data_IF_103762367952
#
_entry.id   IF_103762367952
#
_cell.length_a   1.000
_cell.length_b   1.000
_cell.length_c   1.000
_cell.angle_alpha   90.00
_cell.angle_beta   90.00
_cell.angle_gamma   90.00
#
_symmetry.space_group_name_H-M   'P 1'
#
loop_
_entity.id
_entity.type
_entity.pdbx_description
1 polymer ?
#
# COMPACT_ATOMS: atom_id res chain seq x y z
N UNK A 1 -0.99 -17.33 -61.21
CA UNK A 1 -0.63 -17.73 -59.82
C UNK A 1 -0.58 -16.71 -58.78
N UNK A 2 -1.96 -16.11 -58.54
CA UNK A 2 -1.76 -14.73 -57.15
C UNK A 2 -1.38 -15.81 -55.54
N UNK A 3 -0.31 -14.84 -55.23
CA UNK A 3 -0.10 -15.27 -54.25
C UNK A 3 -0.85 -14.59 -53.12
N UNK A 4 -1.99 -15.23 -52.20
CA UNK A 4 -2.64 -14.33 -51.23
C UNK A 4 -1.80 -14.50 -49.92
N UNK A 5 -1.79 -13.21 -49.50
CA UNK A 5 -0.92 -12.78 -48.64
C UNK A 5 -1.85 -12.57 -47.19
N UNK A 6 -2.23 -13.83 -46.41
CA UNK A 6 -3.06 -13.76 -45.05
C UNK A 6 -2.15 -13.15 -44.30
N UNK A 7 -2.57 -11.73 -44.05
CA UNK A 7 -1.83 -10.87 -42.54
C UNK A 7 -2.86 -11.41 -41.74
N UNK A 8 -2.00 -12.08 -40.50
CA UNK A 8 -2.61 -12.59 -39.31
C UNK A 8 -2.53 -11.44 -38.01
N UNK A 9 -3.73 -10.74 -38.43
CA UNK A 9 -3.27 -9.87 -36.87
C UNK A 9 -3.77 -10.50 -36.10
N UNK A 10 -2.70 -10.90 -34.83
CA UNK A 10 -3.15 -10.91 -33.40
C UNK A 10 -3.56 -10.18 -32.73
N UNK A 11 -4.74 -10.09 -32.66
CA UNK A 11 -5.77 -9.31 -31.58
C UNK A 11 -5.11 -9.71 -30.26
N UNK A 12 -4.44 -8.50 -29.34
CA UNK A 12 -4.20 -8.65 -28.08
C UNK A 12 -4.97 -8.22 -27.99
N UNK A 13 -6.18 -9.52 -27.09
CA UNK A 13 -6.93 -9.01 -25.95
C UNK A 13 -6.33 -8.70 -25.27
N UNK A 14 -5.90 -7.32 -24.83
CA UNK A 14 -6.11 -6.83 -23.49
C UNK A 14 -7.27 -7.05 -22.54
N UNK A 15 -6.90 -7.71 -22.17
CA UNK A 15 -7.84 -8.78 -20.90
C UNK A 15 -7.35 -7.61 -19.94
N UNK A 16 -8.37 -6.49 -19.81
CA UNK A 16 -8.04 -5.46 -18.73
C UNK A 16 -9.22 -6.60 -17.95
N UNK A 17 -8.24 -7.01 -16.59
CA UNK A 17 -8.16 -7.33 -15.74
C UNK A 17 -9.46 -6.30 -14.92
N UNK A 18 -10.89 -6.77 -15.18
CA UNK A 18 -11.25 -5.91 -13.80
C UNK A 18 -11.29 -6.37 -12.56
N UNK A 19 -10.90 -5.58 -11.74
CA UNK A 19 -11.10 -5.50 -10.22
C UNK A 19 -11.92 -6.44 -10.18
N UNK A 20 -11.89 -7.83 -9.50
CA UNK A 20 -12.75 -8.62 -9.67
C UNK A 20 -14.10 -7.57 -8.83
N UNK A 21 -15.12 -7.84 -9.67
CA UNK A 21 -16.56 -6.96 -9.19
C UNK A 21 -16.56 -7.21 -7.38
N UNK A 22 -16.37 -6.58 -6.77
CA UNK A 22 -16.59 -6.71 -5.18
C UNK A 22 -18.42 -7.79 -5.42
N UNK A 23 -18.22 -8.29 -4.59
CA UNK A 23 -19.66 -9.15 -5.19
C UNK A 23 -20.89 -8.22 -4.31
N UNK A 24 -20.60 -6.79 -3.84
CA UNK A 24 -21.46 -6.05 -3.01
C UNK A 24 -20.66 -4.37 -3.36
N UNK A 25 -22.15 -4.03 -3.22
CA UNK A 25 -22.38 -2.31 -3.63
C UNK A 25 -21.10 -2.00 -2.66
N UNK A 26 -21.05 -0.22 -2.99
CA UNK A 26 -20.55 0.56 -2.25
C UNK A 26 -21.01 1.19 -0.92
N UNK A 27 -22.33 0.17 -1.00
CA UNK A 27 -23.02 0.54 0.69
C UNK A 27 -22.33 -0.06 1.56
N UNK A 28 -21.31 -1.08 1.57
CA UNK A 28 -21.26 -1.85 2.27
C UNK A 28 -19.74 -1.13 3.01
N UNK A 29 -19.91 0.57 2.67
CA UNK A 29 -18.00 0.90 2.82
C UNK A 29 -17.99 1.06 4.78
N UNK A 30 -19.13 0.70 5.17
CA UNK A 30 -18.96 0.43 6.90
C UNK A 30 -19.67 -0.61 7.36
N UNK A 31 -19.02 -0.82 8.80
CA UNK A 31 -19.76 -1.86 9.20
C UNK A 31 -19.64 -1.97 10.52
N UNK A 32 -20.52 -2.24 11.28
CA UNK A 32 -21.17 -2.22 12.99
C UNK A 32 -21.18 -3.50 13.22
N UNK A 33 -20.72 -4.35 14.39
CA UNK A 33 -20.96 -5.38 15.41
C UNK A 33 -22.50 -4.87 16.25
N UNK A 34 -22.96 -5.71 16.61
CA UNK A 34 -24.15 -5.46 17.30
C UNK A 34 -24.55 -7.38 17.56
N UNK A 35 -25.68 -7.09 19.00
CA UNK A 35 -25.52 -8.40 19.69
C UNK A 35 -25.53 -8.24 21.11
N UNK A 36 -26.17 -8.92 21.32
CA UNK A 36 -26.56 -8.98 23.44
C UNK A 36 -25.19 -9.97 23.67
N UNK A 37 -23.90 -10.62 22.75
CA UNK A 37 -22.94 -11.08 23.38
C UNK A 37 -21.53 -9.73 23.42
N UNK A 38 -22.29 -8.95 22.83
CA UNK A 38 -21.22 -7.40 22.98
C UNK A 38 -21.68 -6.66 24.12
N UNK A 39 -20.70 -5.77 24.77
CA UNK A 39 -21.32 -4.60 25.25
C UNK A 39 -22.50 -3.76 25.12
N UNK A 40 -22.73 -3.74 23.88
CA UNK A 40 -23.40 -2.37 23.14
C UNK A 40 -25.30 -3.31 22.90
N UNK A 41 -24.86 -4.43 23.24
CA UNK A 41 -26.71 -5.33 23.00
C UNK A 41 -26.67 -4.89 21.76
N UNK A 42 -28.71 -4.97 21.72
CA UNK A 42 -28.90 -4.60 20.40
C UNK A 42 -28.90 -3.23 19.94
N UNK A 43 -28.60 -2.19 20.86
CA UNK A 43 -28.69 -0.68 20.56
C UNK A 43 -28.39 -0.12 19.60
N UNK A 44 -28.96 -0.03 18.52
CA UNK A 44 -27.79 0.75 17.15
C UNK A 44 -27.34 2.15 17.61
N UNK A 45 -27.25 2.58 18.58
CA UNK A 45 -27.12 3.78 19.23
C UNK A 45 -25.85 3.84 19.43
N UNK A 46 -25.71 2.46 19.82
CA UNK A 46 -24.27 2.61 21.08
C UNK A 46 -23.32 1.90 19.87
N UNK A 47 -23.62 0.68 19.13
CA UNK A 47 -22.98 0.47 18.43
C UNK A 47 -21.54 1.05 17.61
N UNK A 48 -20.56 0.47 18.27
CA UNK A 48 -18.99 0.96 17.48
C UNK A 48 -19.10 0.80 15.67
N UNK A 49 -18.34 2.09 15.10
CA UNK A 49 -17.57 1.17 14.02
C UNK A 49 -16.75 0.55 13.97
N UNK A 50 -16.72 -0.57 13.14
CA UNK A 50 -15.89 -1.61 12.70
C UNK A 50 -14.79 -0.71 12.14
N UNK A 51 -13.14 -0.86 12.73
CA UNK A 51 -12.47 -0.37 11.91
C UNK A 51 -12.32 -0.44 10.73
N UNK A 52 -11.85 -0.17 9.12
CA UNK A 52 -11.66 -0.49 8.15
C UNK A 52 -10.82 -0.90 7.69
N UNK A 53 -9.81 -1.71 8.11
CA UNK A 53 -8.86 -2.18 7.78
C UNK A 53 -7.95 -1.34 6.08
N UNK A 54 -9.01 -2.06 4.88
CA UNK A 54 -9.10 -1.61 3.64
C UNK A 54 -10.23 -1.87 2.83
N UNK A 55 -10.57 -2.08 1.50
CA UNK A 55 -11.92 -1.78 0.89
C UNK A 55 -11.97 -3.60 1.15
N UNK A 56 -13.54 -3.42 1.77
CA UNK A 56 -14.19 -4.76 2.35
C UNK A 56 -13.98 -5.80 3.46
N UNK A 57 -12.41 -5.36 4.17
CA UNK A 57 -11.60 -5.81 5.53
C UNK A 57 -12.24 -4.90 6.26
N UNK A 58 -12.50 -5.29 7.62
CA UNK A 58 -13.34 -4.60 8.70
C UNK A 58 -12.81 -5.42 9.67
N UNK A 59 -12.33 -4.73 10.92
CA UNK A 59 -11.71 -5.48 12.40
C UNK A 59 -12.61 -4.62 13.51
N UNK A 60 -13.06 -5.78 14.72
CA UNK A 60 -13.31 -5.14 15.74
C UNK A 60 -12.64 -6.10 16.85
N UNK A 61 -12.32 -5.00 18.19
CA UNK A 61 -11.63 -5.43 19.24
C UNK A 61 -12.98 -5.46 20.16
N UNK A 62 -13.25 -6.22 21.06
CA UNK A 62 -13.96 -6.16 22.59
C UNK A 62 -14.47 -7.44 22.74
N UNK A 63 -15.32 -7.37 24.10
CA UNK A 63 -15.39 -8.37 24.86
C UNK A 63 -17.13 -8.94 24.06
N UNK A 64 -16.79 -10.51 23.51
CA UNK A 64 -17.94 -11.37 23.37
C UNK A 64 -18.40 -12.49 24.58
N UNK A 65 -19.84 -12.44 24.85
CA UNK A 65 -20.49 -13.21 25.83
C UNK A 65 -20.60 -14.53 25.19
N UNK A 66 -20.48 -15.88 26.16
CA UNK A 66 -20.89 -17.04 25.31
C UNK A 66 -22.18 -17.39 24.99
N UNK A 67 -22.61 -18.06 24.56
CA UNK A 67 -24.06 -18.69 24.45
C UNK A 67 -24.76 -17.31 24.00
N UNK A 68 -24.05 -16.14 23.72
CA UNK A 68 -25.09 -14.69 23.47
C UNK A 68 -24.99 -14.81 22.09
N UNK A 69 -26.00 -13.44 21.23
CA UNK A 69 -25.63 -13.92 20.00
C UNK A 69 -25.17 -12.37 19.25
N UNK A 70 -24.74 -12.36 18.07
CA UNK A 70 -23.61 -10.82 17.58
C UNK A 70 -24.35 -11.23 16.37
N UNK A 71 -24.01 -10.02 15.48
CA UNK A 71 -24.22 -9.87 13.62
C UNK A 71 -23.73 -8.89 13.52
N UNK A 72 -23.88 -8.47 12.41
CA UNK A 72 -23.25 -6.94 11.52
C UNK A 72 -23.73 -6.17 11.01
N UNK A 73 -24.05 -5.15 10.62
CA UNK A 73 -24.99 -3.79 10.03
C UNK A 73 -24.13 -3.30 9.41
N UNK A 74 -24.71 -2.69 8.29
CA UNK A 74 -23.60 -2.03 7.59
C UNK A 74 -24.26 -0.50 7.61
N UNK A 75 -25.44 -0.01 8.40
CA UNK A 75 -26.11 0.90 8.61
C UNK A 75 -26.45 0.61 10.16
N UNK A 76 -26.77 2.09 11.13
CA UNK A 76 -27.30 2.09 12.53
C UNK A 76 -28.49 1.26 12.52
N UNK A 77 -28.83 0.98 11.44
CA UNK A 77 -30.73 0.29 11.52
C UNK A 77 -30.41 -0.68 11.15
N UNK A 78 -31.90 -1.27 11.66
CA UNK A 78 -31.94 -3.29 11.08
C UNK A 78 -32.77 -2.85 10.02
N UNK A 79 -32.45 -1.98 9.22
CA UNK A 79 -33.82 -2.37 7.78
C UNK A 79 -33.09 -2.09 6.76
N UNK A 80 -31.62 -2.23 6.51
CA UNK A 80 -30.99 -2.30 5.51
C UNK A 80 -29.86 -3.34 5.02
N UNK A 81 -29.33 -3.41 4.64
CA UNK A 81 -27.61 -4.65 4.37
C UNK A 81 -27.46 -5.28 5.79
N UNK A 82 -27.73 -6.25 5.92
CA UNK A 82 -27.07 -6.81 7.25
C UNK A 82 -26.16 -8.12 6.86
N UNK A 83 -25.27 -8.26 7.31
CA UNK A 83 -24.41 -9.38 7.32
C UNK A 83 -24.32 -10.40 8.11
N UNK A 84 -24.60 -11.45 7.99
CA UNK A 84 -25.21 -12.31 9.13
C UNK A 84 -23.92 -13.99 8.64
N UNK A 85 -25.15 -14.93 8.63
CA UNK A 85 -24.59 -16.32 8.30
C UNK A 85 -26.27 -16.76 7.71
N UNK A 86 -25.88 -18.28 6.75
CA UNK A 86 -26.97 -18.82 6.39
C UNK A 86 -27.47 -19.76 7.11
N UNK A 87 -27.06 -19.95 8.76
CA UNK A 87 -27.84 -20.66 9.91
C UNK A 87 -27.19 -20.17 11.06
N UNK A 88 -27.75 -20.39 12.27
CA UNK A 88 -26.98 -19.95 13.62
C UNK A 88 -25.90 -20.97 13.51
N UNK A 89 -24.72 -20.28 14.08
CA UNK A 89 -23.13 -20.22 14.00
C UNK A 89 -22.91 -20.56 15.56
N UNK A 90 -22.06 -21.63 16.20
CA UNK A 90 -21.44 -21.54 17.21
C UNK A 90 -19.73 -20.76 16.64
N UNK A 91 -19.49 -20.28 17.49
CA UNK A 91 -18.12 -19.63 17.25
C UNK A 91 -17.08 -20.16 18.18
N UNK A 92 -16.07 -20.54 17.39
CA UNK A 92 -14.64 -21.12 17.56
C UNK A 92 -13.82 -19.75 17.38
N UNK A 93 -12.88 -19.97 18.07
CA UNK A 93 -11.53 -18.71 17.86
C UNK A 93 -10.59 -19.62 16.86
N UNK A 94 -10.10 -19.05 16.10
CA UNK A 94 -9.26 -19.57 14.71
C UNK A 94 -10.20 -19.53 13.46
N UNK A 95 -11.73 -20.44 13.61
CA UNK A 95 -12.41 -21.25 12.76
C UNK A 95 -12.69 -20.09 11.87
N UNK A 96 -12.97 -20.13 10.85
CA UNK A 96 -13.78 -19.00 9.70
C UNK A 96 -15.08 -19.69 9.08
N UNK A 97 -16.18 -18.85 9.33
CA UNK A 97 -17.28 -18.70 8.90
C UNK A 97 -17.55 -18.10 7.80
N UNK A 98 -18.79 -18.27 7.12
CA UNK A 98 -19.11 -17.77 5.93
C UNK A 98 -20.58 -16.62 6.42
N UNK A 99 -20.29 -15.37 5.79
CA UNK A 99 -20.97 -14.34 5.74
C UNK A 99 -22.21 -14.39 4.43
N UNK A 100 -23.40 -13.86 4.84
CA UNK A 100 -24.16 -13.77 3.73
C UNK A 100 -24.77 -12.19 3.83
N UNK A 101 -25.49 -11.96 2.84
CA UNK A 101 -25.58 -10.82 3.05
C UNK A 101 -26.99 -10.90 3.03
N UNK A 102 -28.19 -10.37 4.08
CA UNK A 102 -29.54 -10.39 4.52
C UNK A 102 -29.97 -9.08 4.31
N UNK A 103 -30.88 -8.96 2.84
CA UNK A 103 -31.26 -7.31 1.95
C UNK A 103 -32.51 -7.04 3.16
N UNK A 104 -33.35 -8.21 3.23
CA UNK A 104 -34.53 -7.20 3.87
C UNK A 104 -35.14 -8.77 4.80
N UNK A 105 -34.52 -8.69 6.24
CA UNK A 105 -35.46 -9.88 7.05
C UNK A 105 -37.03 -9.57 7.33
N UNK A 106 -37.47 -8.43 6.82
CA UNK A 106 -39.03 -8.38 6.60
C UNK A 106 -39.86 -8.54 5.78
N UNK A 107 -39.22 -9.55 4.85
CA UNK A 107 -39.39 -10.33 3.66
C UNK A 107 -40.52 -11.68 4.30
N UNK A 108 -41.45 -12.19 3.88
CA UNK A 108 -41.58 -13.93 4.04
C UNK A 108 -40.44 -14.59 4.17
N UNK A 109 -40.27 -16.04 4.68
CA UNK A 109 -39.13 -16.62 4.56
C UNK A 109 -37.39 -16.04 4.96
N UNK A 110 -37.42 -14.86 5.29
CA UNK A 110 -35.81 -14.40 5.47
C UNK A 110 -35.65 -14.97 6.68
N UNK A 111 -34.50 -15.48 7.04
CA UNK A 111 -33.96 -15.83 8.42
C UNK A 111 -33.02 -14.97 8.97
N UNK A 112 -33.51 -14.61 10.01
CA UNK A 112 -32.02 -13.60 10.92
C UNK A 112 -31.10 -14.54 12.00
N UNK A 113 -30.29 -15.09 11.06
CA UNK A 113 -29.35 -15.64 11.90
C UNK A 113 -28.20 -15.27 12.13
N UNK A 114 -27.70 -15.74 13.33
CA UNK A 114 -26.86 -15.46 14.35
C UNK A 114 -25.28 -15.68 14.55
N UNK A 115 -24.47 -15.58 14.94
CA UNK A 115 -22.87 -16.03 15.43
C UNK A 115 -23.48 -15.82 17.07
N UNK A 116 -22.75 -17.14 17.46
CA UNK A 116 -23.14 -17.60 19.06
C UNK A 116 -21.44 -17.62 19.16
N UNK A 117 -20.68 -17.15 20.64
CA UNK A 117 -19.50 -16.80 21.05
C UNK A 117 -19.81 -18.05 21.99
N UNK A 118 -18.78 -19.40 22.19
CA UNK A 118 -18.48 -20.57 22.92
C UNK A 118 -17.95 -20.38 24.21
N UNK A 119 -17.20 -19.79 24.18
CA UNK A 119 -16.72 -18.98 25.50
C UNK A 119 -16.84 -17.38 25.80
N UNK A 120 -16.57 -16.93 26.89
CA UNK A 120 -16.25 -15.39 27.13
C UNK A 120 -15.46 -15.35 26.91
N UNK A 121 -14.42 -14.47 26.32
CA UNK A 121 -13.78 -13.72 26.41
C UNK A 121 -13.44 -12.39 25.82
N UNK A 122 -12.16 -11.72 25.80
CA UNK A 122 -11.75 -10.72 24.70
C UNK A 122 -11.58 -11.09 23.51
N UNK A 123 -12.02 -10.49 22.27
CA UNK A 123 -11.38 -10.86 20.96
C UNK A 123 -11.48 -10.00 19.73
N UNK A 124 -10.44 -10.22 18.64
CA UNK A 124 -10.28 -9.46 17.88
C UNK A 124 -11.82 -10.68 16.48
N UNK A 125 -12.31 -9.71 15.95
CA UNK A 125 -13.19 -9.89 15.08
C UNK A 125 -12.89 -9.58 13.51
N UNK A 126 -12.81 -10.57 12.34
CA UNK A 126 -12.55 -10.00 11.18
C UNK A 126 -13.52 -10.33 10.57
N UNK A 127 -13.99 -9.41 9.73
CA UNK A 127 -15.05 -9.44 8.22
C UNK A 127 -14.33 -8.83 7.10
N UNK A 128 -14.23 -10.10 6.32
CA UNK A 128 -13.62 -10.13 4.67
C UNK A 128 -14.95 -10.18 3.74
N UNK A 129 -15.33 -8.75 3.52
CA UNK A 129 -16.55 -8.91 2.38
C UNK A 129 -15.62 -9.47 0.81
N UNK A 130 -14.71 -9.57 0.37
CA UNK A 130 -13.99 -9.85 -0.52
C UNK A 130 -14.44 -12.11 -0.76
N UNK A 131 -13.54 -12.45 0.79
CA UNK A 131 -13.90 -14.02 0.41
C UNK A 131 -15.53 -13.75 1.00
N UNK A 132 -16.07 -13.17 1.91
CA UNK A 132 -17.57 -13.19 2.81
C UNK A 132 -17.66 -14.73 3.94
N UNK A 133 -15.99 -13.98 4.22
CA UNK A 133 -15.51 -14.70 5.54
C UNK A 133 -15.60 -13.94 6.71
N UNK A 134 -16.35 -14.43 8.12
CA UNK A 134 -15.39 -13.68 9.03
C UNK A 134 -14.54 -14.74 9.73
N UNK A 135 -13.33 -14.70 11.05
CA UNK A 135 -13.05 -14.83 11.70
C UNK A 135 -12.78 -14.53 13.01
N UNK A 136 -12.90 -15.74 14.24
CA UNK A 136 -12.47 -14.50 15.67
C UNK A 136 -11.23 -15.28 15.96
N UNK A 137 -10.31 -13.95 16.28
CA UNK A 137 -8.67 -14.29 17.43
C UNK A 137 -9.10 -14.11 18.60
N UNK A 138 -7.93 -14.48 19.32
CA UNK A 138 -7.80 -13.96 20.85
C UNK A 138 -7.04 -12.69 20.47
N UNK A 139 -7.48 -11.63 21.43
CA UNK A 139 -7.04 -10.21 21.65
C UNK A 139 -5.01 -9.79 21.39
N UNK A 140 -4.96 -11.10 22.21
CA UNK A 140 -3.45 -11.15 22.23
C UNK A 140 -2.41 -11.10 20.76
N UNK A 141 -3.18 -11.98 19.69
CA UNK A 141 -2.66 -12.47 18.79
C UNK A 141 -2.14 -11.28 17.21
N UNK A 142 -1.85 -10.39 17.86
CA UNK A 142 -1.37 -9.26 17.32
C UNK A 142 -0.25 -10.01 16.46
N UNK A 143 0.18 -9.78 15.22
CA UNK A 143 1.38 -10.05 14.50
C UNK A 143 2.16 -9.55 14.51
N UNK A 144 3.55 -9.42 15.01
CA UNK A 144 4.60 -8.62 15.56
C UNK A 144 5.19 -8.99 14.16
N UNK A 145 5.53 -8.38 13.11
CA UNK A 145 6.54 -8.73 12.26
C UNK A 145 8.18 -8.59 12.48
N UNK A 146 9.33 -9.16 12.56
CA UNK A 146 10.52 -10.05 12.61
C UNK A 146 10.95 -8.31 12.58
N UNK A 147 12.63 -8.87 12.72
CA UNK A 147 13.57 -8.08 12.89
C UNK A 147 13.74 -8.32 11.15
N UNK A 148 14.06 -9.36 10.34
CA UNK A 148 14.15 -9.73 9.11
C UNK A 148 12.95 -10.43 8.65
N UNK A 149 12.39 -9.89 7.32
CA UNK A 149 11.57 -10.81 6.31
C UNK A 149 12.16 -11.17 5.11
N UNK A 150 11.79 -12.29 4.61
CA UNK A 150 12.07 -13.26 3.05
C UNK A 150 10.42 -13.28 2.62
N UNK A 151 10.57 -13.06 1.49
CA UNK A 151 9.17 -13.36 0.70
C UNK A 151 10.16 -14.89 -0.13
N UNK A 152 8.89 -15.77 -0.44
CA UNK A 152 9.57 -16.88 -0.92
C UNK A 152 8.13 -17.66 -1.59
N UNK A 153 8.44 -18.50 -2.18
CA UNK A 153 6.60 -19.24 -2.26
C UNK A 153 6.76 -19.82 -4.37
N UNK A 154 6.30 -19.92 -5.00
CA UNK A 154 6.12 -20.76 -6.31
C UNK A 154 6.08 -19.63 -7.24
N UNK A 155 5.23 -18.43 -6.76
CA UNK A 155 5.51 -16.67 -7.37
C UNK A 155 6.74 -16.65 -7.60
N UNK A 156 8.01 -16.86 -6.77
CA UNK A 156 9.49 -16.67 -7.09
C UNK A 156 9.81 -17.51 -7.66
N UNK A 157 9.50 -18.84 -8.40
CA UNK A 157 10.22 -19.83 -8.83
C UNK A 157 10.92 -20.68 -7.70
N UNK A 158 10.43 -20.16 -6.33
CA UNK A 158 11.20 -21.60 -5.26
C UNK A 158 12.25 -20.37 -4.50
N UNK A 159 12.95 -19.15 -5.15
CA UNK A 159 13.72 -18.20 -4.48
C UNK A 159 12.83 -17.87 -3.09
N UNK A 160 14.53 -17.33 -2.34
CA UNK A 160 13.98 -16.40 -1.07
C UNK A 160 14.59 -15.08 -1.57
N UNK A 161 14.02 -13.97 -0.89
CA UNK A 161 14.35 -12.70 -1.58
C UNK A 161 14.42 -12.17 -0.11
N UNK A 162 15.06 -11.12 0.59
CA UNK A 162 14.81 -10.47 1.43
C UNK A 162 14.40 -9.43 1.22
N UNK A 163 13.62 -8.48 2.12
CA UNK A 163 12.72 -7.72 2.02
C UNK A 163 13.38 -6.92 3.34
N UNK A 164 14.42 -5.70 2.66
CA UNK A 164 15.34 -4.57 3.50
C UNK A 164 13.90 -3.78 4.36
N UNK A 165 13.89 -3.59 5.60
CA UNK A 165 13.27 -2.21 6.08
C UNK A 165 13.04 -1.38 6.27
N UNK A 166 12.62 -0.30 6.25
CA UNK A 166 12.57 1.07 6.33
C UNK A 166 12.37 1.64 7.32
N UNK A 167 12.72 2.72 7.60
CA UNK A 167 12.26 3.88 8.94
C UNK A 167 11.67 3.18 9.92
N UNK A 168 12.10 1.80 10.50
CA UNK A 168 10.95 1.22 11.39
C UNK A 168 9.51 0.90 11.13
N UNK A 169 9.03 0.86 9.98
CA UNK A 169 7.95 1.19 9.68
C UNK A 169 7.11 -0.23 8.85
N UNK A 170 8.27 -0.72 7.46
CA UNK A 170 7.51 -1.36 6.79
C UNK A 170 8.90 -2.02 6.47
N UNK A 171 8.43 -3.35 5.68
CA UNK A 171 9.87 -3.73 5.02
C UNK A 171 8.84 -4.03 3.10
N UNK A 172 9.81 -3.36 2.39
CA UNK A 172 9.16 -3.66 0.76
C UNK A 172 10.78 -4.21 0.36
N UNK A 173 10.24 -4.93 -1.55
CA UNK A 173 11.53 -4.89 -2.12
C UNK A 173 10.62 -4.80 -3.49
N UNK A 174 10.75 -4.75 -4.69
CA UNK A 174 10.78 -5.21 -5.94
C UNK A 174 11.17 -6.30 -6.09
N UNK A 175 9.71 -6.91 -6.52
CA UNK A 175 9.77 -8.50 -7.00
C UNK A 175 8.69 -9.16 -8.56
N UNK A 176 9.45 -9.56 -9.25
CA UNK A 176 8.96 -10.24 -10.51
C UNK A 176 8.24 -10.96 -10.17
N UNK A 177 7.18 -11.23 -9.92
CA UNK A 177 5.99 -12.00 -9.58
C UNK A 177 5.87 -13.25 -10.95
N UNK A 178 5.20 -14.35 -10.66
CA UNK A 178 4.88 -14.99 -11.83
C UNK A 178 3.57 -15.36 -10.84
N UNK A 179 2.69 -16.50 -11.61
CA UNK A 179 1.10 -16.76 -11.16
C UNK A 179 1.53 -18.09 -10.54
N UNK A 180 1.35 -18.34 -9.18
CA UNK A 180 1.71 -18.81 -8.06
C UNK A 180 1.07 -18.97 -6.52
N UNK A 181 1.88 -19.14 -5.32
CA UNK A 181 2.01 -18.45 -4.10
C UNK A 181 2.88 -17.67 -3.66
N UNK A 182 2.77 -17.02 -2.74
CA UNK A 182 3.23 -16.57 -2.04
C UNK A 182 3.32 -16.24 -0.56
N UNK A 183 4.74 -16.39 0.14
CA UNK A 183 4.88 -16.89 1.43
C UNK A 183 5.81 -15.51 2.04
N UNK A 184 5.96 -14.86 3.25
CA UNK A 184 6.42 -14.73 3.88
C UNK A 184 7.12 -15.06 5.27
N UNK A 185 8.63 -15.26 5.33
CA UNK A 185 9.05 -15.67 6.52
C UNK A 185 10.23 -15.01 7.47
N UNK A 186 10.61 -15.50 8.48
CA UNK A 186 11.49 -14.43 8.96
C UNK A 186 12.85 -14.84 8.97
N UNK A 187 13.56 -16.02 8.27
CA UNK A 187 14.40 -16.61 8.29
C UNK A 187 14.56 -16.97 6.52
N UNK A 188 16.03 -16.67 6.05
CA UNK A 188 16.61 -17.44 4.55
C UNK A 188 15.96 -18.24 4.24
N UNK A 189 16.38 -19.80 5.43
CA UNK A 189 16.36 -21.02 5.17
C UNK A 189 14.99 -21.75 6.24
N UNK A 190 14.44 -22.71 5.75
CA UNK A 190 13.01 -22.73 6.30
C UNK A 190 13.96 -23.89 7.96
N UNK A 191 13.91 -23.46 9.30
CA UNK A 191 13.85 -24.55 9.98
C UNK A 191 13.05 -24.67 10.86
N UNK A 192 12.53 -25.57 12.31
CA UNK A 192 11.88 -26.05 12.76
C UNK A 192 11.25 -24.50 13.49
N UNK A 193 11.93 -23.92 13.79
CA UNK A 193 11.50 -22.49 14.25
C UNK A 193 11.11 -21.37 13.41
N UNK A 194 11.30 -21.68 12.03
CA UNK A 194 11.15 -20.44 11.61
C UNK A 194 9.66 -20.04 11.48
N UNK A 195 9.27 -19.17 11.45
CA UNK A 195 7.75 -18.36 11.41
C UNK A 195 7.32 -17.87 10.08
N UNK A 196 6.46 -18.34 9.40
CA UNK A 196 5.52 -17.97 8.27
C UNK A 196 4.69 -16.79 9.06
N UNK A 197 4.66 -16.11 7.63
CA UNK A 197 3.04 -14.85 7.54
C UNK A 197 2.96 -15.01 6.41
N UNK A 198 1.25 -14.91 6.62
CA UNK A 198 0.63 -15.08 5.29
C UNK A 198 -0.56 -14.63 5.30
N UNK A 199 -1.68 -14.48 4.20
CA UNK A 199 -2.78 -13.55 4.49
C UNK A 199 -3.40 -14.58 5.62
N UNK A 200 -4.05 -13.79 6.51
CA UNK A 200 -5.03 -13.82 7.49
C UNK A 200 -6.22 -14.72 6.93
N UNK A 201 -6.55 -14.71 5.73
CA UNK A 201 -7.91 -15.03 5.03
C UNK A 201 -6.91 -15.70 3.85
N UNK A 202 -7.57 -17.05 3.35
CA UNK A 202 -7.55 -17.77 2.41
C UNK A 202 -8.00 -17.26 1.05
N UNK A 203 -6.91 -17.87 -0.24
CA UNK A 203 -7.33 -17.16 -1.36
C UNK A 203 -7.49 -15.62 -1.56
N UNK A 204 -6.89 -14.88 -1.25
CA UNK A 204 -5.91 -13.28 -1.39
C UNK A 204 -5.27 -13.23 -2.20
N UNK A 205 -5.63 -12.71 -3.57
CA UNK A 205 -4.40 -12.15 -4.40
C UNK A 205 -3.97 -11.19 -4.26
N UNK A 206 -2.50 -11.06 -4.22
CA UNK A 206 -1.92 -10.29 -3.41
C UNK A 206 -1.58 -9.25 -5.06
N UNK A 207 -2.19 -9.86 -5.86
CA UNK A 207 -1.59 -9.03 -7.61
C UNK A 207 -2.50 -8.34 -7.82
N UNK A 208 -3.59 -8.01 -6.99
CA UNK A 208 -4.76 -6.88 -7.83
C UNK A 208 -4.96 -5.87 -6.67
N UNK A 209 -3.75 -5.88 -5.80
CA UNK A 209 -2.94 -4.67 -5.65
C UNK A 209 -3.38 -3.63 -4.17
N UNK A 210 -3.72 -2.50 -3.62
CA UNK A 210 -3.23 -2.22 -2.27
C UNK A 210 -4.36 -2.05 -1.52
N UNK A 211 -5.61 -2.40 -2.63
CA UNK A 211 -6.65 -2.55 -2.00
C UNK A 211 -7.72 -3.66 -1.53
N UNK A 212 -6.35 -4.87 -2.06
CA UNK A 212 -6.65 -6.06 -1.15
C UNK A 212 -5.21 -6.41 -0.56
N UNK A 213 -4.86 -5.60 0.28
CA UNK A 213 -4.07 -5.71 1.33
C UNK A 213 -4.84 -6.50 2.63
N UNK A 214 -4.06 -7.71 3.07
CA UNK A 214 -4.55 -8.49 4.02
C UNK A 214 -4.14 -8.62 5.30
N UNK A 215 -4.45 -8.84 6.28
CA UNK A 215 -4.17 -8.51 7.33
C UNK A 215 -3.43 -10.00 7.93
N UNK A 216 -2.48 -10.42 8.29
CA UNK A 216 -1.37 -11.14 8.28
C UNK A 216 -2.20 -12.00 10.01
N UNK A 217 -1.64 -13.19 9.23
CA UNK A 217 -1.26 -14.30 10.09
C UNK A 217 0.11 -14.74 10.29
N UNK A 218 0.26 -15.43 11.50
CA UNK A 218 1.70 -16.04 11.74
C UNK A 218 1.73 -17.22 12.76
N UNK A 219 2.33 -18.21 11.83
CA UNK A 219 2.54 -19.65 12.39
C UNK A 219 3.99 -20.09 12.49
N UNK A 220 4.25 -21.38 12.89
CA UNK A 220 5.67 -22.10 13.16
C UNK A 220 5.42 -23.32 12.20
N UNK A 221 4.26 -23.76 11.89
CA UNK A 221 3.81 -24.53 11.28
C UNK A 221 4.73 -24.31 9.58
N UNK A 222 5.07 -25.33 8.79
CA UNK A 222 5.74 -25.02 7.83
C UNK A 222 4.17 -25.16 6.45
N UNK A 223 4.31 -23.82 5.78
CA UNK A 223 3.38 -23.34 5.06
C UNK A 223 3.93 -23.14 3.46
N UNK A 224 3.28 -23.89 3.14
CA UNK A 224 3.19 -24.35 1.39
C UNK A 224 1.59 -23.26 0.44
N UNK A 225 1.31 -22.94 1.07
CA UNK A 225 0.36 -22.11 0.44
C UNK A 225 0.19 -20.46 1.54
N UNK A 226 -0.11 -19.06 0.48
CA UNK A 226 0.06 -17.97 1.47
C UNK A 226 -0.79 -17.55 -0.04
N UNK A 227 -0.45 -16.38 0.33
CA UNK A 227 -1.62 -15.23 -1.25
C UNK A 227 -1.13 -15.72 -2.25
N UNK A 228 -1.98 -15.92 -3.18
CA UNK A 228 -1.95 -16.37 -4.47
C UNK A 228 -1.65 -15.08 -5.15
N UNK A 229 -0.66 -15.37 -6.33
CA UNK A 229 -0.53 -14.15 -7.63
C UNK A 229 -1.41 -14.38 -8.80
N UNK A 230 -2.44 -13.98 -9.27
CA UNK A 230 -2.66 -14.38 -10.53
C UNK A 230 -2.20 -13.94 -11.69
N UNK A 231 -2.09 -12.79 -11.63
CA UNK A 231 -1.59 -11.80 -12.56
C UNK A 231 0.03 -11.55 -12.46
N UNK A 232 0.89 -11.42 -13.78
CA UNK A 232 2.07 -11.67 -13.61
C UNK A 232 2.80 -10.16 -13.92
N UNK A 233 3.96 -10.15 -13.20
CA UNK A 233 4.57 -8.51 -13.05
C UNK A 233 5.80 -8.07 -12.05
N UNK A 234 5.93 -6.91 -12.18
CA UNK A 234 6.66 -6.18 -11.49
C UNK A 234 5.93 -5.60 -10.43
N UNK A 235 5.97 -6.26 -9.31
CA UNK A 235 5.53 -5.70 -7.91
C UNK A 235 6.59 -4.92 -6.82
N UNK A 236 5.95 -4.14 -6.38
CA UNK A 236 6.68 -3.33 -4.89
C UNK A 236 5.57 -4.29 -3.71
N UNK A 237 6.49 -5.35 -3.05
CA UNK A 237 6.00 -6.13 -1.25
C UNK A 237 6.15 -5.28 -0.88
N UNK A 238 5.05 -5.21 0.17
CA UNK A 238 4.98 -3.98 1.22
C UNK A 238 4.80 -5.23 2.09
N UNK A 239 5.43 -5.22 3.55
CA UNK A 239 4.83 -5.35 4.76
C UNK A 239 4.74 -4.55 6.04
N UNK A 240 3.61 -4.17 6.21
CA UNK A 240 3.59 -2.72 7.28
C UNK A 240 3.30 -2.77 8.81
N UNK A 241 4.49 -2.90 9.41
CA UNK A 241 4.79 -2.87 11.02
C UNK A 241 3.66 -3.03 11.56
N UNK A 242 2.93 -1.23 12.09
CA UNK A 242 2.10 -1.30 12.74
C UNK A 242 0.40 -1.66 12.34
N UNK A 243 0.42 -1.86 11.30
CA UNK A 243 -1.03 -2.02 10.43
C UNK A 243 -0.66 -3.91 10.31
N UNK A 244 0.18 -4.79 10.39
CA UNK A 244 0.10 -6.04 10.75
C UNK A 244 -0.22 -6.31 9.06
N UNK A 245 -0.10 -5.82 7.79
CA UNK A 245 -0.65 -5.74 7.14
C UNK A 245 0.40 -6.66 5.85
N UNK A 246 0.22 -7.06 4.22
CA UNK A 246 0.65 -6.95 3.36
C UNK A 246 0.27 -6.73 2.10
N UNK A 247 0.80 -5.94 1.73
CA UNK A 247 0.36 -6.01 -0.07
C UNK A 247 1.08 -5.54 -1.01
N UNK A 248 0.48 -5.88 -2.50
CA UNK A 248 1.50 -5.63 -3.53
C UNK A 248 0.92 -4.60 -4.57
N UNK A 249 1.91 -4.07 -4.88
CA UNK A 249 1.65 -2.60 -5.95
C UNK A 249 2.37 -2.91 -6.95
N UNK A 250 1.01 -3.20 -8.36
CA UNK A 250 2.07 -3.30 -9.49
C UNK A 250 2.79 -2.23 -9.92
N UNK A 251 4.34 -2.39 -10.16
CA UNK A 251 4.84 -1.06 -10.80
C UNK A 251 4.60 -1.13 -12.26
N UNK A 252 4.41 0.77 -12.25
CA UNK A 252 4.39 1.38 -13.17
C UNK A 252 5.01 2.24 -13.53
N UNK A 253 5.97 2.48 -14.31
CA UNK A 253 6.93 3.55 -14.48
C UNK A 253 6.47 5.22 -15.08
N UNK A 254 6.54 5.83 -14.21
CA UNK A 254 6.70 7.47 -13.86
C UNK A 254 7.79 8.19 -14.87
N UNK A 255 6.45 9.04 -15.64
CA UNK A 255 7.62 9.45 -16.67
C UNK A 255 7.93 11.71 -16.32
N UNK A 256 6.93 11.80 -15.17
CA UNK A 256 7.58 12.74 -14.59
C UNK A 256 7.58 12.81 -13.06
N UNK A 257 7.94 13.60 -12.75
CA UNK A 257 8.10 13.98 -11.13
C UNK A 257 8.34 15.44 -11.17
N UNK A 258 7.75 15.87 -9.73
CA UNK A 258 7.87 17.33 -9.92
C UNK A 258 8.56 17.84 -8.01
N UNK A 259 9.65 18.57 -8.21
CA UNK A 259 10.19 18.26 -6.87
C UNK A 259 9.77 20.19 -6.43
N UNK A 260 9.37 20.20 -4.98
CA UNK A 260 8.59 21.35 -4.51
C UNK A 260 8.93 21.97 -3.06
N UNK A 261 9.80 22.22 -2.86
CA UNK A 261 10.15 22.66 -1.38
C UNK A 261 10.65 24.56 -1.43
N UNK A 262 10.82 24.67 0.34
CA UNK A 262 11.26 26.55 0.45
C UNK A 262 12.55 26.22 -0.18
N UNK A 263 13.42 25.84 -0.37
CA UNK A 263 14.49 25.20 -0.90
C UNK A 263 14.66 25.74 -2.66
N UNK A 264 13.14 25.90 -3.49
CA UNK A 264 13.76 26.38 -4.56
C UNK A 264 13.45 27.69 -4.83
N UNK A 265 14.07 28.50 -5.55
CA UNK A 265 13.79 30.14 -6.01
C UNK A 265 11.88 30.41 -6.79
N UNK A 266 11.64 29.02 -7.24
CA UNK A 266 9.78 29.73 -7.10
C UNK A 266 8.90 29.71 -5.95
N UNK A 267 9.80 28.98 -4.90
CA UNK A 267 8.87 28.54 -3.60
C UNK A 267 7.50 28.01 -3.66
N UNK A 268 7.69 26.74 -3.65
CA UNK A 268 6.67 25.83 -3.50
C UNK A 268 5.48 26.42 -4.89
N UNK A 269 5.94 26.77 -5.33
CA UNK A 269 5.52 27.29 -7.09
C UNK A 269 5.71 26.59 -8.19
N UNK A 270 5.55 25.21 -8.00
CA UNK A 270 6.10 24.25 -8.97
C UNK A 270 5.08 24.16 -10.46
N UNK A 271 3.86 24.61 -10.73
CA UNK A 271 3.24 25.00 -11.73
C UNK A 271 3.10 26.03 -12.43
N UNK A 272 4.05 27.08 -12.10
CA UNK A 272 4.04 28.04 -12.58
C UNK A 272 5.29 28.17 -13.61
N UNK A 273 6.33 27.30 -12.87
CA UNK A 273 6.94 27.14 -14.48
C UNK A 273 7.84 25.44 -13.95
N UNK A 274 7.49 24.14 -14.66
CA UNK A 274 7.38 23.23 -14.57
C UNK A 274 9.43 22.81 -15.11
N UNK A 275 9.70 23.40 -16.04
CA UNK A 275 10.81 23.80 -16.36
C UNK A 275 11.98 23.39 -15.20
N UNK A 276 11.78 24.41 -14.09
CA UNK A 276 12.56 24.26 -13.03
C UNK A 276 12.83 23.08 -12.18
N UNK A 277 11.49 22.72 -12.13
CA UNK A 277 10.97 21.37 -11.05
C UNK A 277 10.81 19.98 -11.26
N UNK A 278 10.37 19.76 -12.93
CA UNK A 278 10.47 18.85 -13.35
C UNK A 278 11.14 17.92 -13.62
N UNK A 279 11.55 16.72 -12.94
CA UNK A 279 11.91 15.60 -13.44
C UNK A 279 12.05 15.36 -14.66
N UNK A 280 12.96 14.21 -15.26
CA UNK A 280 13.41 13.53 -16.42
C UNK A 280 13.35 13.08 -16.55
N UNK A 281 12.93 11.79 -17.61
CA UNK A 281 14.15 10.29 -17.36
C UNK A 281 15.19 10.49 -17.46
N UNK A 282 15.92 9.39 -16.93
CA UNK A 282 17.01 9.21 -17.35
C UNK A 282 17.60 8.46 -18.48
N UNK A 283 18.50 8.94 -19.05
CA UNK A 283 18.80 8.57 -20.29
C UNK A 283 19.28 7.42 -20.57
N UNK A 284 20.16 6.60 -19.12
CA UNK A 284 20.72 5.08 -19.09
C UNK A 284 19.68 4.45 -18.10
N UNK A 285 19.15 4.87 -17.39
CA UNK A 285 17.65 3.84 -16.61
C UNK A 285 16.55 4.25 -16.56
N UNK A 286 15.81 3.35 -17.85
CA UNK A 286 14.41 3.92 -17.74
C UNK A 286 13.62 4.17 -16.46
N UNK A 287 14.17 3.31 -15.20
CA UNK A 287 13.31 3.08 -13.89
C UNK A 287 13.43 4.17 -13.11
N UNK A 288 14.46 5.30 -13.64
CA UNK A 288 15.10 6.67 -13.14
C UNK A 288 14.74 8.12 -13.63
N UNK A 289 14.71 9.21 -12.67
CA UNK A 289 13.96 10.60 -13.06
C UNK A 289 15.01 11.06 -12.46
N UNK A 290 15.51 12.63 -13.27
CA UNK A 290 17.00 13.07 -12.73
C UNK A 290 16.25 14.53 -12.82
N UNK A 291 16.71 14.93 -11.80
CA UNK A 291 16.46 16.66 -11.58
C UNK A 291 17.50 17.24 -11.10
N UNK A 292 18.07 18.25 -11.88
CA UNK A 292 19.35 18.94 -11.91
C UNK A 292 18.99 20.37 -11.67
N UNK A 293 19.39 21.11 -10.81
CA UNK A 293 19.25 22.29 -10.73
C UNK A 293 19.96 23.06 -9.37
N UNK A 294 19.85 24.47 -9.31
CA UNK A 294 19.82 25.57 -7.52
C UNK A 294 19.01 24.78 -6.58
N UNK A 295 19.50 24.68 -5.55
CA UNK A 295 18.76 24.70 -4.06
C UNK A 295 19.61 25.73 -3.51
N UNK A 296 18.94 26.51 -2.97
CA UNK A 296 19.35 27.30 -1.55
C UNK A 296 18.60 26.92 -0.02
N UNK A 297 19.08 26.52 1.12
CA UNK A 297 18.22 26.93 2.11
C UNK A 297 18.31 28.20 2.89
N UNK A 298 18.53 29.23 2.06
CA UNK A 298 18.80 30.59 2.57
C UNK A 298 18.27 31.52 1.19
N UNK A 299 16.83 31.83 0.59
CA UNK A 299 16.91 33.13 -0.27
C UNK A 299 16.29 34.10 0.92
N UNK A 300 16.10 35.29 0.44
CA UNK A 300 16.68 36.39 1.06
C UNK A 300 14.51 37.05 1.26
N UNK A 301 14.02 36.08 1.04
CA UNK A 301 12.63 36.17 1.35
C UNK A 301 12.45 35.16 2.32
N UNK A 302 11.44 35.85 3.62
CA UNK A 302 10.79 34.95 5.14
C UNK A 302 10.21 34.14 4.00
N UNK A 303 9.96 33.31 3.64
CA UNK A 303 9.75 31.78 3.53
C UNK A 303 9.84 30.98 4.57
N UNK A 304 8.68 30.68 4.75
CA UNK A 304 8.59 29.70 5.67
C UNK A 304 9.44 27.55 5.22
N UNK A 305 9.83 27.12 6.21
CA UNK A 305 10.55 26.33 5.41
C UNK A 305 11.65 26.26 4.63
N UNK A 306 12.78 27.21 4.00
CA UNK A 306 13.57 27.44 3.39
C UNK A 306 14.74 26.08 2.66
N UNK A 307 14.90 25.47 3.76
CA UNK A 307 15.39 24.56 3.96
C UNK A 307 14.81 22.89 2.70
N UNK A 308 13.80 22.89 2.97
CA UNK A 308 12.58 21.84 2.87
C UNK A 308 12.56 21.32 1.79
N UNK A 309 12.43 20.18 1.09
CA UNK A 309 11.57 20.02 -0.17
C UNK A 309 11.12 18.80 -0.07
N UNK A 310 10.14 18.05 -1.13
CA UNK A 310 9.36 16.79 -0.78
C UNK A 310 9.30 17.04 -2.63
N UNK A 311 8.79 15.12 -2.87
CA UNK A 311 8.52 15.06 -4.39
C UNK A 311 7.38 14.77 -4.65
N UNK A 312 6.14 15.26 -5.94
CA UNK A 312 5.10 15.36 -6.26
C UNK A 312 5.16 14.63 -7.25
N UNK A 313 3.77 14.01 -7.14
CA UNK A 313 3.42 12.78 -8.86
C UNK A 313 2.97 13.46 -9.87
N UNK A 314 2.37 14.46 -9.73
CA UNK A 314 1.95 15.39 -10.56
C UNK A 314 1.74 16.89 -9.94
N UNK A 315 1.39 17.77 -10.51
CA UNK A 315 1.33 19.67 -9.98
C UNK A 315 0.05 19.34 -9.37
N UNK A 316 -0.29 19.03 -8.36
CA UNK A 316 -1.36 18.94 -7.24
C UNK A 316 -1.05 18.86 -6.15
N UNK A 317 -1.23 19.22 -5.15
CA UNK A 317 -1.36 19.32 -3.13
C UNK A 317 -1.98 17.90 -2.99
N UNK A 318 -2.86 17.64 -3.74
CA UNK A 318 -3.94 16.54 -3.62
C UNK A 318 -3.10 15.18 -4.05
N UNK A 319 -2.03 15.04 -4.91
CA UNK A 319 -1.31 13.92 -5.58
C UNK A 319 -0.94 13.09 -4.38
N UNK A 320 -0.30 11.71 -5.19
CA UNK A 320 0.69 10.88 -4.08
C UNK A 320 1.92 12.09 -3.98
N UNK A 321 2.37 12.14 -2.93
CA UNK A 321 4.01 12.34 -2.67
C UNK A 321 4.76 11.49 -1.85
N UNK A 322 6.11 11.81 -2.53
CA UNK A 322 7.65 10.84 -2.12
C UNK A 322 7.69 11.98 -0.79
N UNK A 323 7.80 11.39 0.55
CA UNK A 323 8.41 11.52 1.81
C UNK A 323 9.59 10.75 1.93
N UNK A 324 10.78 11.36 3.01
CA UNK A 324 11.38 10.39 3.50
C UNK A 324 10.80 9.99 4.89
N UNK A 325 11.72 8.78 5.60
CA UNK A 325 10.85 8.05 6.37
C UNK A 325 11.09 8.75 8.01
N UNK A 326 12.25 9.91 7.84
CA UNK A 326 12.17 10.16 8.95
C UNK A 326 12.24 11.83 8.70
N UNK A 327 11.99 13.09 9.89
CA UNK A 327 11.82 14.29 9.43
C UNK A 327 13.47 15.12 9.34
N UNK A 328 13.51 15.92 8.28
CA UNK A 328 14.49 16.60 8.05
C UNK A 328 15.86 15.73 7.73
N UNK A 329 15.64 14.60 6.79
CA UNK A 329 16.41 13.60 6.11
C UNK A 329 17.58 14.24 5.37
N UNK A 330 18.52 14.54 5.56
CA UNK A 330 19.53 15.32 4.33
C UNK A 330 19.20 14.36 3.40
N UNK A 331 19.29 15.19 1.93
CA UNK A 331 18.91 15.36 0.67
C UNK A 331 20.54 14.53 -0.18
N UNK A 332 21.83 15.12 0.30
CA UNK A 332 22.57 14.49 0.17
C UNK A 332 22.59 13.55 0.43
N UNK A 333 23.22 12.26 -0.69
CA UNK A 333 23.22 10.79 0.24
C UNK A 333 22.29 9.69 -0.88
N UNK A 334 22.50 8.30 -0.17
CA UNK A 334 21.59 7.88 -0.88
C UNK A 334 20.46 7.35 0.40
N UNK A 335 19.24 6.81 0.32
CA UNK A 335 18.03 6.64 0.53
C UNK A 335 17.14 5.99 0.34
N UNK A 336 16.04 5.61 0.71
CA UNK A 336 14.54 4.93 0.31
C UNK A 336 13.20 6.09 1.00
N UNK A 337 12.67 6.41 0.30
CA UNK A 337 11.27 7.06 0.13
C UNK A 337 10.11 6.39 0.45
N UNK A 338 9.11 6.91 1.58
CA UNK A 338 7.86 6.46 0.98
C UNK A 338 6.84 6.84 0.42
N UNK A 339 5.68 6.88 -0.50
CA UNK A 339 4.84 7.22 -1.49
C UNK A 339 3.12 7.06 -0.16
N UNK A 340 3.18 8.90 -0.05
CA UNK A 340 1.94 8.66 0.78
C UNK A 340 1.26 7.97 1.85
N UNK A 341 0.60 9.31 3.09
CA UNK A 341 0.55 8.31 4.00
C UNK A 341 1.63 9.13 5.07
N UNK A 342 1.07 9.06 6.63
CA UNK A 342 1.84 9.82 7.64
C UNK A 342 1.77 10.85 7.59
N UNK A 343 3.06 11.72 8.30
CA UNK A 343 3.27 12.94 8.81
C UNK A 343 3.85 13.55 7.10
N UNK A 344 3.89 14.85 7.04
CA UNK A 344 4.07 15.82 5.59
C UNK A 344 5.90 16.13 6.16
N UNK A 345 6.39 14.81 6.28
CA UNK A 345 7.69 15.20 6.52
C UNK A 345 8.88 15.70 5.64
N UNK A 346 9.66 15.53 5.38
CA UNK A 346 10.60 16.40 4.10
C UNK A 346 11.84 15.94 4.26
N UNK A 347 12.60 16.45 2.79
CA UNK A 347 14.42 16.26 3.17
C UNK A 347 14.54 17.40 3.96
N UNK A 348 15.97 17.85 3.66
CA UNK A 348 16.50 18.72 4.15
C UNK A 348 17.51 19.33 2.98
N UNK A 349 18.46 20.32 3.21
CA UNK A 349 19.43 20.77 2.25
C UNK A 349 20.39 21.41 3.52
N UNK A 350 21.34 21.41 3.77
CA UNK A 350 21.95 22.25 4.39
C UNK A 350 23.27 23.19 3.72
N UNK A 351 23.19 22.80 2.12
CA UNK A 351 24.19 24.25 1.30
C UNK A 351 23.76 25.13 0.52
N UNK A 352 23.69 25.89 0.55
CA UNK A 352 23.51 26.42 -1.18
C UNK A 352 24.41 25.84 -2.30
N UNK A 353 23.85 25.32 -3.54
CA UNK A 353 24.88 24.67 -4.53
C UNK A 353 24.06 24.20 -5.63
N UNK A 354 24.15 23.67 -6.58
CA UNK A 354 23.65 22.82 -7.42
C UNK A 354 23.85 21.20 -7.32
N UNK A 355 22.49 20.75 -7.44
CA UNK A 355 22.13 19.21 -6.62
C UNK A 355 21.71 18.73 -7.93
N UNK A 356 22.28 17.11 -7.95
CA UNK A 356 21.51 16.41 -8.50
C UNK A 356 20.52 15.76 -7.69
N UNK A 357 19.40 15.26 -7.90
CA UNK A 357 18.23 14.31 -7.12
C UNK A 357 18.00 12.73 -8.55
N UNK A 358 18.21 11.99 -7.84
CA UNK A 358 18.04 10.77 -8.97
C UNK A 358 16.84 10.04 -8.03
N UNK A 359 15.96 9.51 -8.54
CA UNK A 359 14.72 8.90 -7.92
C UNK A 359 14.34 7.55 -9.15
N UNK A 360 14.69 6.46 -7.97
CA UNK A 360 14.21 4.97 -8.97
C UNK A 360 12.68 4.88 -8.07
N UNK A 361 11.91 4.56 -9.56
CA UNK A 361 10.09 4.48 -8.87
C UNK A 361 10.44 2.81 -8.78
N UNK A 362 10.84 2.09 -9.53
CA UNK A 362 11.01 0.60 -9.04
C UNK A 362 11.56 0.21 -7.73
N UNK A 363 12.38 0.48 -7.83
CA UNK A 363 12.76 0.48 -6.16
C UNK A 363 12.71 1.20 -5.11
N UNK A 364 11.81 2.49 -5.34
CA UNK A 364 11.41 3.63 -4.50
C UNK A 364 13.13 4.02 -3.74
N UNK A 365 13.47 4.28 -4.42
CA UNK A 365 15.16 5.08 -3.85
C UNK A 365 14.95 6.45 -4.52
N UNK A 366 15.70 6.87 -3.88
CA UNK A 366 16.29 8.56 -4.24
C UNK A 366 17.90 8.46 -3.74
N UNK A 367 18.89 9.38 -4.62
CA UNK A 367 20.06 9.79 -4.56
C UNK A 367 20.04 11.43 -4.55
N UNK A 368 20.87 11.89 -3.86
CA UNK A 368 20.70 13.44 -4.00
C UNK A 368 22.36 13.70 -3.90
N UNK A 369 22.65 14.37 -4.77
CA UNK A 369 24.42 15.03 -4.70
C UNK A 369 24.97 16.23 -4.52
N UNK A 370 25.31 16.93 -4.48
CA UNK A 370 25.46 18.32 -4.35
C UNK A 370 26.67 18.39 -5.61
N UNK A 371 26.23 18.99 -6.22
CA UNK A 371 27.37 19.37 -7.47
C UNK A 371 28.43 20.33 -7.94
N UNK A 372 28.17 21.38 -7.10
CA UNK A 372 28.90 22.76 -7.21
C UNK A 372 28.30 23.08 -6.13
N UNK A 373 28.79 23.89 -4.83
CA UNK A 373 28.29 25.12 -3.71
C UNK A 373 28.56 26.22 -4.59
N UNK A 374 29.10 26.45 -5.45
CA UNK A 374 29.40 27.83 -6.76
C UNK A 374 28.25 27.95 -7.76
N UNK A 375 26.89 28.82 -7.35
CA UNK A 375 26.03 28.77 -8.71
C UNK A 375 26.78 29.90 -10.04
N UNK A 376 27.99 30.36 -9.67
CA UNK A 376 28.28 30.95 -10.81
C UNK A 376 29.13 30.05 -11.56
N UNK A 377 29.78 28.93 -11.39
CA UNK A 377 30.15 27.76 -12.86
C UNK A 377 29.11 27.57 -13.40
N UNK A 378 27.69 27.39 -13.18
CA UNK A 378 26.87 26.72 -13.90
C UNK A 378 26.40 27.83 -15.11
N UNK A 379 25.97 28.74 -14.82
CA UNK A 379 26.04 29.88 -15.82
C UNK A 379 26.84 30.11 -16.64
N UNK A 380 28.16 29.76 -16.26
CA UNK A 380 29.22 30.44 -17.12
C UNK A 380 29.26 29.19 -18.48
N UNK A 381 29.16 27.49 -17.72
CA UNK A 381 29.00 27.09 -19.09
C UNK A 381 27.86 26.88 -19.62
N UNK A 382 26.33 27.83 -19.49
CA UNK A 382 25.17 27.77 -20.06
C UNK A 382 25.31 29.29 -21.05
N UNK A 383 26.34 30.06 -20.74
CA UNK A 383 26.41 31.23 -21.31
C UNK A 383 27.69 30.80 -22.59
N UNK A 384 28.56 30.02 -22.29
CA UNK A 384 29.25 29.84 -23.32
C UNK A 384 28.97 28.75 -24.47
N UNK A 385 27.62 28.01 -23.83
CA UNK A 385 27.17 27.25 -24.82
C UNK A 385 26.03 27.73 -25.64
N UNK A 386 25.62 29.32 -25.37
CA UNK A 386 25.25 29.83 -25.97
C UNK A 386 25.86 30.83 -27.04
N UNK A 387 26.94 31.44 -26.57
CA UNK A 387 28.10 31.87 -27.57
C UNK A 387 28.34 30.68 -28.37
N UNK A 388 28.59 29.69 -28.04
CA UNK A 388 28.89 28.88 -29.86
C UNK A 388 27.95 28.21 -30.35
N UNK A 389 26.59 28.39 -29.77
CA UNK A 389 25.41 27.89 -30.77
C UNK A 389 25.28 29.80 -31.56
N UNK A 390 24.99 30.49 -31.16
CA UNK A 390 25.39 32.03 -32.14
C UNK A 390 26.32 32.33 -32.96
N UNK A 391 27.53 31.62 -32.69
CA UNK A 391 29.10 31.48 -33.51
C UNK A 391 28.39 31.15 -34.90
N UNK A 392 27.84 30.00 -34.75
CA UNK A 392 27.31 28.69 -35.75
C UNK A 392 26.04 29.04 -37.04
N UNK A 393 25.47 30.11 -37.17
CA UNK A 393 24.57 30.59 -37.87
C UNK A 393 25.36 31.86 -38.61
#
# INVERSE_FOLDING_TARGET
MKRLFLSLYAILAVWGVKAADMPYSLELSQLYIIGDATPYAWDTSKTPDMEKINEGLFRWTGHLEAGKEFKFLNTRAFHKHIVGTSADQNIQVGQYYDLNLEINWKLPGDKDFKFKPTVTGDYTVYVDLQSMKMVVCEKEDEVKLPKKLYATGTALGGKVVELPQYGNVEFKTLLDLQPGNLILQDTPEATSSTKYYTSLFEGVDISFGQDYSSSLKCTTDKQTEGWSVSVPGKYTLYAIKDKHQAYAKIFKPRRTLYLAGGCLKEYWNYWTDPATCQFTPSSSNPEELVWEGYLSPTWSDDRPEPSKLKILTNQSWTSETYHPYVADTPLVGEGSFRSSGGDDVKWEISEAGNYRITINTATETIRGELLSSNAKELNAVTEVRKVEQDASV
#
